data_IF_753168206967
#
_entry.id   IF_753168206967
#
_cell.length_a   1.000
_cell.length_b   1.000
_cell.length_c   1.000
_cell.angle_alpha   90.00
_cell.angle_beta   90.00
_cell.angle_gamma   90.00
#
_symmetry.space_group_name_H-M   'P 1'
#
loop_
_entity.id
_entity.type
_entity.pdbx_description
1 polymer ?
#
# COMPACT_ATOMS: atom_id res chain seq x y z
N UNK A 1 -4.43 17.82 -24.95
CA UNK A 1 -3.72 16.50 -23.87
C UNK A 1 -2.93 17.34 -23.14
N UNK A 2 -3.89 17.13 -21.65
CA UNK A 2 -3.21 17.94 -20.17
C UNK A 2 -1.98 17.18 -20.07
N UNK A 3 -1.45 18.31 -20.03
CA UNK A 3 0.20 18.41 -18.88
C UNK A 3 0.25 17.31 -18.19
N UNK A 4 -0.34 16.16 -17.22
CA UNK A 4 -0.16 16.15 -16.24
C UNK A 4 0.94 16.16 -15.32
N UNK A 5 1.36 17.60 -14.79
CA UNK A 5 2.12 17.88 -14.33
C UNK A 5 2.83 16.71 -13.14
N UNK A 6 3.59 15.68 -12.79
CA UNK A 6 4.09 15.05 -12.26
C UNK A 6 3.82 15.68 -10.36
N UNK A 7 2.05 15.22 -10.05
CA UNK A 7 2.17 15.46 -8.64
C UNK A 7 3.32 15.07 -8.02
N UNK A 8 3.85 15.69 -6.90
CA UNK A 8 5.24 15.32 -5.86
C UNK A 8 4.18 14.20 -4.57
N UNK A 9 5.65 12.85 -5.08
CA UNK A 9 4.39 11.68 -4.34
C UNK A 9 4.24 12.38 -3.51
N UNK A 10 2.83 12.19 -2.94
CA UNK A 10 2.25 12.29 -1.63
C UNK A 10 3.01 11.31 -0.44
N UNK A 11 4.07 11.40 0.59
CA UNK A 11 3.91 10.35 1.11
C UNK A 11 2.76 9.75 1.89
N UNK A 12 2.14 8.59 2.13
CA UNK A 12 1.49 8.61 2.34
C UNK A 12 1.05 8.44 4.05
N UNK A 13 0.55 9.10 4.65
CA UNK A 13 0.51 8.73 6.48
C UNK A 13 -0.72 7.66 6.71
N UNK A 14 0.31 6.74 6.84
CA UNK A 14 -0.30 5.22 6.65
C UNK A 14 -0.51 5.00 8.42
N UNK A 15 -1.51 4.59 8.57
CA UNK A 15 -1.61 3.96 10.18
C UNK A 15 -2.17 2.78 10.13
N UNK A 16 -1.08 1.95 11.23
CA UNK A 16 -1.17 0.16 11.25
C UNK A 16 -2.15 -0.30 12.55
N UNK A 17 -3.38 -0.50 11.95
CA UNK A 17 -4.64 -1.04 12.43
C UNK A 17 -4.10 -2.82 12.80
N UNK A 18 -3.56 -3.41 12.32
CA UNK A 18 -3.03 -4.95 12.65
C UNK A 18 -1.72 -4.84 12.39
N UNK A 19 -0.54 -5.20 13.13
CA UNK A 19 0.63 -5.30 12.73
C UNK A 19 0.45 -7.13 11.86
N UNK A 20 1.57 -7.33 11.29
CA UNK A 20 1.95 -8.29 9.79
C UNK A 20 2.84 -8.51 10.24
N UNK A 21 2.39 -10.15 9.73
CA UNK A 21 4.29 -10.94 9.63
C UNK A 21 5.00 -10.34 8.86
N UNK A 22 6.20 -11.12 8.98
CA UNK A 22 7.00 -10.70 7.73
C UNK A 22 6.56 -11.57 6.42
N UNK A 23 6.53 -11.06 5.35
CA UNK A 23 5.94 -11.75 4.06
C UNK A 23 7.57 -12.62 3.77
N UNK A 24 6.85 -14.11 3.31
CA UNK A 24 7.77 -15.56 3.36
C UNK A 24 8.81 -14.67 2.00
N UNK A 25 8.88 -13.52 0.66
CA UNK A 25 9.34 -13.57 -0.28
C UNK A 25 10.35 -12.92 0.14
N UNK A 26 10.60 -12.43 2.15
CA UNK A 26 11.69 -11.53 2.45
C UNK A 26 12.87 -12.77 3.72
N UNK A 27 12.01 -13.98 3.39
CA UNK A 27 13.00 -14.88 3.95
C UNK A 27 14.17 -15.28 3.03
N UNK A 28 16.02 -15.23 3.74
CA UNK A 28 16.76 -15.57 2.95
C UNK A 28 16.77 -16.90 2.10
N UNK A 29 16.19 -17.84 2.31
CA UNK A 29 15.68 -18.72 2.34
C UNK A 29 14.53 -19.39 0.80
N UNK A 30 13.51 -18.08 0.85
CA UNK A 30 12.45 -18.42 -0.14
C UNK A 30 12.77 -18.81 -1.89
N UNK A 31 14.48 -18.42 -2.15
CA UNK A 31 14.97 -19.15 -3.50
C UNK A 31 13.97 -17.94 -4.86
N UNK A 32 13.38 -16.63 -4.81
CA UNK A 32 12.69 -16.30 -5.46
C UNK A 32 12.72 -14.71 -5.19
N UNK A 33 12.38 -14.13 -5.87
CA UNK A 33 12.41 -12.28 -5.82
C UNK A 33 11.14 -11.96 -5.17
N UNK A 34 11.22 -10.70 -4.05
CA UNK A 34 9.91 -9.95 -3.41
C UNK A 34 9.86 -9.00 -4.46
N UNK A 35 8.81 -9.32 -4.89
CA UNK A 35 8.23 -7.96 -6.10
C UNK A 35 7.38 -6.61 -5.36
N UNK A 36 6.90 -7.27 -4.19
CA UNK A 36 5.86 -6.37 -3.42
C UNK A 36 4.85 -6.39 -3.61
N UNK A 37 3.41 -5.87 -3.16
CA UNK A 37 1.90 -5.84 -3.47
C UNK A 37 2.01 -4.73 -4.37
N UNK A 38 1.45 -5.11 -5.90
CA UNK A 38 1.17 -4.04 -6.60
C UNK A 38 -0.37 -3.63 -6.43
N UNK A 39 -0.95 -4.40 -6.10
CA UNK A 39 -2.37 -3.95 -5.65
C UNK A 39 -2.18 -2.96 -4.23
N UNK A 40 -1.95 -3.15 -3.38
CA UNK A 40 -1.61 -2.62 -2.29
C UNK A 40 -1.24 -0.98 -2.85
N UNK A 41 -0.01 -0.51 -3.94
CA UNK A 41 0.21 0.89 -4.16
C UNK A 41 -0.77 1.50 -4.97
N UNK A 42 -1.39 0.51 -5.55
CA UNK A 42 -2.41 1.04 -6.27
C UNK A 42 -3.62 1.48 -5.71
N UNK A 43 -4.33 0.84 -4.95
CA UNK A 43 -5.09 1.25 -3.28
C UNK A 43 -4.33 2.82 -2.60
N UNK A 44 -2.90 2.64 -2.25
CA UNK A 44 -2.40 3.46 -1.48
C UNK A 44 -2.77 4.83 -2.27
N UNK A 45 -2.35 4.43 -3.50
CA UNK A 45 -2.02 5.49 -5.24
C UNK A 45 -3.51 6.27 -5.00
N UNK A 46 -4.70 5.38 -5.12
CA UNK A 46 -6.14 6.15 -5.66
C UNK A 46 -5.96 6.56 -4.32
N UNK A 47 -6.12 6.29 -2.88
CA UNK A 47 -6.43 7.01 -1.98
C UNK A 47 -5.75 8.25 -1.84
N UNK A 48 -4.54 8.71 -2.13
CA UNK A 48 -3.78 9.84 -2.21
C UNK A 48 -3.99 10.73 -3.29
N UNK A 49 -4.63 9.99 -4.38
CA UNK A 49 -5.45 11.29 -5.90
C UNK A 49 -7.04 11.50 -5.13
N UNK A 50 -7.47 11.65 -3.77
CA UNK A 50 -8.57 11.90 -3.16
C UNK A 50 -9.91 11.04 -3.71
N UNK A 51 -9.87 9.86 -4.00
CA UNK A 51 -11.13 8.94 -4.13
C UNK A 51 -11.54 8.59 -2.92
N UNK A 52 -12.59 9.07 -2.04
CA UNK A 52 -13.27 8.99 -0.88
C UNK A 52 -13.40 7.56 -0.58
N UNK A 53 -13.34 6.64 -1.55
CA UNK A 53 -13.94 4.82 -0.88
C UNK A 53 -12.54 4.67 -0.83
N UNK A 54 -11.65 4.78 -1.22
CA UNK A 54 -10.57 4.65 -1.28
C UNK A 54 -9.46 5.20 0.51
N UNK A 55 -9.74 6.32 0.42
CA UNK A 55 -9.22 7.13 2.06
C UNK A 55 -9.85 6.88 2.79
N UNK A 56 -10.63 5.86 2.80
CA UNK A 56 -11.46 5.28 4.26
C UNK A 56 -11.32 4.03 4.56
N UNK A 57 -10.97 3.12 3.02
CA UNK A 57 -10.56 1.66 3.27
C UNK A 57 -9.73 0.93 3.82
N UNK A 58 -9.84 0.25 4.66
CA UNK A 58 -8.53 -0.34 5.74
C UNK A 58 -8.23 -1.41 4.32
N UNK A 59 -7.04 -1.60 4.23
CA UNK A 59 -6.08 -2.36 3.28
C UNK A 59 -5.42 -3.49 4.29
N UNK A 60 -6.01 -4.90 3.61
CA UNK A 60 -5.59 -5.70 4.39
C UNK A 60 -4.83 -6.52 3.51
N UNK A 61 -3.56 -7.14 3.89
CA UNK A 61 -2.74 -8.49 3.07
C UNK A 61 -3.03 -9.85 3.71
N UNK A 62 -3.75 -10.52 3.32
CA UNK A 62 -3.53 -12.00 3.16
C UNK A 62 -2.82 -12.71 3.54
N UNK A 63 -1.32 -12.03 2.81
CA UNK A 63 -0.17 -12.76 2.76
C UNK A 63 0.40 -12.68 4.27
N UNK A 64 0.32 -11.53 4.85
CA UNK A 64 0.81 -11.16 6.11
C UNK A 64 0.18 -10.87 7.36
N UNK A 65 -1.64 -11.08 7.28
CA UNK A 65 -2.31 -10.26 8.04
C UNK A 65 -1.90 -9.30 8.11
N UNK A 66 -1.19 -7.93 7.94
CA UNK A 66 -1.22 -6.82 7.94
C UNK A 66 -2.69 -5.84 7.49
N UNK A 67 -2.81 -4.73 8.31
CA UNK A 67 -3.79 -3.75 7.99
C UNK A 67 -3.41 -2.71 7.91
N UNK A 68 -3.62 -1.82 7.45
CA UNK A 68 -3.78 -0.59 7.49
C UNK A 68 -4.53 0.53 7.07
N UNK A 69 -4.41 1.86 7.66
CA UNK A 69 -5.63 2.69 6.95
C UNK A 69 -4.87 3.78 6.53
N UNK A 70 -5.09 4.52 5.85
CA UNK A 70 -4.97 5.79 5.53
C UNK A 70 -5.23 6.92 6.30
N UNK A 71 -4.42 7.60 6.63
CA UNK A 71 -4.56 8.56 7.86
C UNK A 71 -4.56 10.49 6.53
N UNK A 72 -5.39 11.31 6.48
CA UNK A 72 -5.33 12.50 6.53
C UNK A 72 -4.56 13.34 6.75
#
# INVERSE_FOLDING_TARGET
MENQKPTQPKTPNLTIIQTGAQPPCLQPDFGGFCRGCFGWQNMINAALNGDPTWETAQIHCSETDLTITLKK
#
